data_IF_283918624797
#
_entry.id   IF_283918624797
#
_cell.length_a   1.000
_cell.length_b   1.000
_cell.length_c   1.000
_cell.angle_alpha   90.00
_cell.angle_beta   90.00
_cell.angle_gamma   90.00
#
_symmetry.space_group_name_H-M   'P 1'
#
loop_
_entity.id
_entity.type
_entity.pdbx_description
1 polymer ?
#
# COMPACT_ATOMS: atom_id res chain seq x y z
N UNK A 1 46.00 -45.25 -1.38
CA UNK A 1 45.29 -44.57 -2.43
C UNK A 1 43.94 -45.18 -2.29
N UNK A 2 43.42 -44.32 -1.84
CA UNK A 2 41.70 -43.94 -1.12
C UNK A 2 40.93 -43.17 -2.03
N UNK A 3 40.19 -44.26 -2.99
CA UNK A 3 39.27 -43.25 -3.33
C UNK A 3 38.06 -42.41 -2.87
N UNK A 4 37.71 -40.76 -3.21
CA UNK A 4 36.67 -40.22 -2.20
C UNK A 4 35.99 -40.47 -3.38
N UNK A 5 34.70 -41.63 -3.06
CA UNK A 5 33.15 -41.24 -3.51
C UNK A 5 32.84 -39.43 -3.77
N UNK A 6 32.65 -39.40 -5.16
CA UNK A 6 32.23 -38.03 -5.45
C UNK A 6 30.96 -37.97 -4.69
N UNK A 7 30.18 -37.37 -4.01
CA UNK A 7 28.98 -37.25 -3.46
C UNK A 7 28.40 -36.20 -4.57
N UNK A 8 27.40 -36.64 -5.33
CA UNK A 8 26.52 -35.79 -6.87
C UNK A 8 25.46 -35.34 -6.31
N UNK A 9 26.03 -34.22 -5.63
CA UNK A 9 24.82 -33.01 -5.65
C UNK A 9 23.88 -32.81 -6.60
N UNK A 10 23.19 -33.89 -7.04
CA UNK A 10 21.52 -33.52 -7.83
C UNK A 10 21.24 -32.61 -7.39
N UNK A 11 21.01 -31.50 -8.53
CA UNK A 11 20.39 -30.29 -8.87
C UNK A 11 18.63 -30.75 -8.06
N UNK A 12 18.60 -30.34 -7.53
CA UNK A 12 16.92 -29.85 -5.99
C UNK A 12 16.63 -28.97 -6.77
N UNK A 13 16.30 -28.42 -8.07
CA UNK A 13 15.28 -27.70 -8.84
C UNK A 13 14.29 -27.35 -7.85
N UNK A 14 14.25 -26.35 -6.96
CA UNK A 14 12.99 -25.66 -5.98
C UNK A 14 11.68 -26.22 -7.21
N UNK A 15 11.91 -26.31 -8.33
CA UNK A 15 10.54 -26.00 -9.57
C UNK A 15 9.10 -26.28 -9.05
N UNK A 16 9.02 -27.46 -7.95
CA UNK A 16 8.28 -28.03 -7.76
C UNK A 16 7.17 -27.54 -6.31
N UNK A 17 7.54 -26.16 -5.29
CA UNK A 17 6.82 -26.08 -5.18
C UNK A 17 5.42 -25.42 -5.60
N UNK A 18 4.44 -25.85 -4.98
CA UNK A 18 3.15 -25.59 -5.61
C UNK A 18 2.80 -24.42 -5.10
N UNK A 19 3.26 -23.12 -5.76
CA UNK A 19 2.26 -21.96 -5.68
C UNK A 19 1.39 -21.48 -5.49
N UNK A 20 0.18 -20.88 -4.63
CA UNK A 20 -0.74 -20.53 -4.46
C UNK A 20 -1.07 -20.50 -5.98
N UNK A 21 -2.75 -20.98 -7.09
CA UNK A 21 -2.64 -20.67 -7.74
C UNK A 21 -3.59 -19.39 -7.89
N UNK A 22 -2.90 -18.40 -8.60
CA UNK A 22 -3.19 -17.16 -9.11
C UNK A 22 -4.32 -17.04 -9.90
N UNK A 23 -5.19 -18.19 -10.11
CA UNK A 23 -6.31 -17.82 -11.60
C UNK A 23 -6.94 -17.08 -12.39
N UNK A 24 -6.94 -15.86 -11.21
CA UNK A 24 -7.88 -14.50 -11.66
C UNK A 24 -6.85 -13.68 -12.28
N UNK A 25 -6.02 -13.73 -11.60
CA UNK A 25 -4.94 -12.11 -11.18
C UNK A 25 -5.27 -11.19 -12.72
N UNK A 26 -5.15 -10.33 -12.71
CA UNK A 26 -4.79 -9.16 -14.24
C UNK A 26 -3.40 -9.75 -14.10
N UNK A 27 -2.86 -9.47 -15.57
CA UNK A 27 -0.85 -9.99 -15.73
C UNK A 27 -0.55 -8.63 -15.56
N UNK A 28 0.11 -8.45 -14.11
CA UNK A 28 1.15 -7.52 -14.32
C UNK A 28 2.91 -7.50 -14.27
N UNK A 29 3.55 -6.50 -15.12
CA UNK A 29 4.59 -7.30 -15.01
C UNK A 29 5.51 -5.94 -14.84
N UNK A 30 6.52 -5.44 -14.39
CA UNK A 30 7.17 -3.78 -14.40
C UNK A 30 8.72 -4.55 -14.59
N UNK A 31 9.37 -3.73 -14.66
CA UNK A 31 10.69 -3.24 -14.67
C UNK A 31 11.20 -1.76 -14.32
N UNK A 32 12.15 -1.73 -13.41
CA UNK A 32 12.61 -1.10 -12.73
C UNK A 32 13.52 0.01 -14.09
N UNK A 33 12.92 1.38 -13.74
CA UNK A 33 13.19 2.41 -14.73
C UNK A 33 14.31 3.52 -14.46
N UNK A 34 13.45 3.85 -12.88
CA UNK A 34 14.55 4.61 -12.45
C UNK A 34 13.94 6.57 -12.84
N UNK A 35 14.21 7.00 -11.84
CA UNK A 35 13.50 8.83 -11.72
C UNK A 35 14.37 9.52 -13.46
N UNK A 36 14.92 8.50 -14.23
CA UNK A 36 16.08 9.45 -15.23
C UNK A 36 15.17 9.48 -16.36
N UNK A 37 14.59 8.38 -16.99
CA UNK A 37 13.91 8.67 -18.06
C UNK A 37 12.81 9.57 -18.30
N UNK A 38 12.77 10.73 -18.62
CA UNK A 38 11.51 12.15 -19.28
C UNK A 38 10.24 11.06 -19.37
N UNK A 39 10.17 10.13 -19.89
CA UNK A 39 8.87 9.69 -20.58
C UNK A 39 8.20 9.03 -19.24
N UNK A 40 8.59 8.85 -18.19
CA UNK A 40 7.55 8.39 -16.98
C UNK A 40 6.97 9.89 -16.70
N UNK A 41 7.27 10.97 -17.08
CA UNK A 41 6.37 12.14 -16.39
C UNK A 41 5.34 12.76 -17.89
N UNK A 42 5.37 12.18 -18.45
CA UNK A 42 4.31 12.34 -19.74
C UNK A 42 3.14 11.64 -19.95
N UNK A 43 2.36 11.96 -20.44
CA UNK A 43 1.07 11.26 -20.71
C UNK A 43 0.21 11.27 -19.73
N UNK A 44 0.46 12.21 -18.39
CA UNK A 44 -0.43 12.41 -17.03
C UNK A 44 -1.88 12.78 -17.17
N UNK A 45 -3.06 12.03 -16.92
CA UNK A 45 -4.17 12.82 -16.51
C UNK A 45 -4.32 14.05 -16.62
N UNK A 46 -4.94 14.95 -17.23
CA UNK A 46 -5.12 16.25 -16.66
C UNK A 46 -5.20 16.64 -15.13
N UNK A 47 -5.00 18.10 -14.45
CA UNK A 47 -5.01 18.08 -13.43
C UNK A 47 -6.25 18.28 -12.93
N UNK A 48 -7.00 18.35 -13.36
CA UNK A 48 -9.00 18.59 -13.25
C UNK A 48 -9.31 17.52 -13.17
N UNK A 49 -8.77 16.34 -14.23
CA UNK A 49 -9.16 14.90 -13.94
C UNK A 49 -8.40 14.17 -13.44
N UNK A 50 -7.22 14.36 -12.86
CA UNK A 50 -6.62 13.85 -11.31
C UNK A 50 -7.24 14.34 -10.24
N UNK A 51 -7.65 15.20 -10.38
CA UNK A 51 -8.28 16.13 -8.71
C UNK A 51 -9.58 15.59 -8.48
N UNK A 52 -10.78 15.19 -9.91
CA UNK A 52 -11.45 14.46 -9.63
C UNK A 52 -11.47 12.90 -9.07
N UNK A 53 -10.39 12.15 -10.15
CA UNK A 53 -10.31 10.93 -9.34
C UNK A 53 -9.43 10.79 -7.87
N UNK A 54 -8.74 11.87 -7.85
CA UNK A 54 -8.27 11.62 -6.10
C UNK A 54 -9.67 12.39 -5.24
N UNK A 55 -10.26 12.98 -5.31
CA UNK A 55 -11.44 12.99 -4.52
C UNK A 55 -12.29 12.10 -4.98
N UNK A 56 -12.28 11.37 -5.84
CA UNK A 56 -13.46 10.27 -5.66
C UNK A 56 -13.03 8.94 -5.09
N UNK A 57 -11.68 8.80 -5.11
CA UNK A 57 -11.08 7.51 -4.36
C UNK A 57 -11.41 7.99 -3.03
N UNK A 58 -11.09 9.37 -2.10
CA UNK A 58 -11.44 9.67 -1.52
C UNK A 58 -12.57 9.53 -0.65
N UNK A 59 -14.03 9.58 -1.43
CA UNK A 59 -15.31 9.04 -1.24
C UNK A 59 -15.11 7.87 -0.94
N UNK A 60 -14.75 6.91 -1.67
CA UNK A 60 -15.05 5.74 -1.82
C UNK A 60 -14.44 5.11 -0.64
N UNK A 61 -12.90 4.98 -0.46
CA UNK A 61 -12.14 4.26 0.50
C UNK A 61 -11.90 5.13 1.79
N UNK A 62 -11.52 6.54 1.60
CA UNK A 62 -11.30 7.73 2.70
C UNK A 62 -12.00 7.29 3.98
N UNK A 63 -13.29 6.77 4.09
CA UNK A 63 -14.18 6.66 5.16
C UNK A 63 -13.32 4.97 5.94
N UNK A 64 -12.61 4.38 5.20
CA UNK A 64 -12.09 2.80 5.43
C UNK A 64 -10.74 3.11 6.33
N UNK A 65 -9.78 3.47 4.90
CA UNK A 65 -8.00 4.08 4.55
C UNK A 65 -8.23 5.07 4.71
N UNK A 66 -6.65 5.68 5.19
CA UNK A 66 -5.90 6.34 5.42
C UNK A 66 -5.12 6.63 4.40
N UNK A 67 -4.56 6.88 3.16
CA UNK A 67 -3.68 6.32 2.30
C UNK A 67 -2.51 7.65 1.81
N UNK A 68 -3.02 8.83 2.38
CA UNK A 68 -2.42 9.91 1.99
C UNK A 68 -2.53 11.42 3.30
N UNK A 69 -2.16 12.07 3.57
CA UNK A 69 -2.49 13.48 4.34
C UNK A 69 -3.33 14.46 2.47
N UNK A 70 -4.68 14.70 2.75
CA UNK A 70 -4.59 15.74 2.04
C UNK A 70 -4.44 17.26 1.78
N UNK A 71 -3.98 17.88 2.88
CA UNK A 71 -3.61 18.82 2.96
C UNK A 71 -2.19 19.44 2.26
N UNK A 72 -1.49 18.22 2.86
CA UNK A 72 0.20 18.25 2.13
C UNK A 72 -0.37 17.71 0.67
N UNK A 73 -0.34 16.26 0.71
CA UNK A 73 -0.29 16.38 -0.87
C UNK A 73 -1.09 17.39 -1.58
N UNK A 74 -1.84 17.34 -1.52
CA UNK A 74 -2.64 18.85 -2.61
C UNK A 74 -1.97 19.87 -2.94
N UNK A 75 -1.18 20.58 -1.53
CA UNK A 75 -0.05 21.48 -2.05
C UNK A 75 1.10 21.44 -3.16
N UNK A 76 1.75 19.88 -2.61
CA UNK A 76 2.13 19.53 -3.65
C UNK A 76 1.22 19.47 -4.88
N UNK A 77 0.64 18.42 -5.43
CA UNK A 77 0.17 18.37 -6.43
C UNK A 77 -0.07 19.32 -7.31
N UNK A 78 -0.59 20.66 -6.75
CA UNK A 78 -0.27 22.17 -7.71
C UNK A 78 0.47 22.80 -8.11
N UNK A 79 1.74 22.68 -7.22
CA UNK A 79 2.74 22.87 -7.53
C UNK A 79 3.57 22.23 -8.92
N UNK A 80 3.22 20.60 -8.66
CA UNK A 80 3.70 19.22 -9.83
C UNK A 80 3.12 19.44 -11.15
N UNK A 81 1.62 20.00 -11.08
CA UNK A 81 0.89 20.22 -12.87
C UNK A 81 1.99 21.49 -13.44
N UNK A 82 2.65 22.76 -12.34
CA UNK A 82 2.99 23.29 -13.24
C UNK A 82 4.78 22.95 -13.91
N UNK A 83 5.44 21.74 -13.07
CA UNK A 83 6.63 21.23 -13.43
C UNK A 83 6.50 19.82 -13.02
N UNK A 84 6.02 19.12 -13.53
CA UNK A 84 6.17 17.51 -13.32
C UNK A 84 7.18 16.80 -12.95
N UNK A 85 8.25 16.58 -14.27
CA UNK A 85 9.48 16.47 -14.31
C UNK A 85 10.39 16.87 -13.43
N UNK A 86 10.13 18.02 -12.60
CA UNK A 86 11.38 18.37 -11.30
C UNK A 86 10.94 18.20 -10.22
N UNK A 87 8.82 18.25 -9.64
CA UNK A 87 8.62 17.93 -8.15
C UNK A 87 8.92 16.87 -8.60
N UNK A 88 8.76 15.95 -9.18
CA UNK A 88 8.32 14.08 -9.03
C UNK A 88 10.35 13.85 -8.79
N UNK A 89 11.22 14.10 -9.16
CA UNK A 89 12.19 13.99 -9.01
C UNK A 89 13.07 14.53 -7.29
N UNK A 90 12.23 15.27 -7.05
CA UNK A 90 12.25 16.05 -5.42
C UNK A 90 11.91 15.09 -4.72
N UNK A 91 10.72 14.81 -5.13
CA UNK A 91 9.59 14.22 -4.07
C UNK A 91 8.84 12.96 -4.87
N UNK A 92 10.13 12.10 -4.58
CA UNK A 92 9.76 10.50 -5.27
C UNK A 92 8.80 9.35 -4.76
N UNK A 93 8.66 9.48 -3.44
CA UNK A 93 7.50 8.24 -2.72
C UNK A 93 6.05 8.78 -3.51
N UNK A 94 6.13 10.46 -2.74
CA UNK A 94 4.91 11.32 -3.31
C UNK A 94 4.47 10.87 -4.80
N UNK A 95 5.54 11.03 -5.80
CA UNK A 95 4.95 10.84 -6.55
C UNK A 95 4.56 9.13 -7.35
N UNK A 96 5.32 8.59 -6.33
CA UNK A 96 4.71 7.05 -6.83
C UNK A 96 3.19 6.95 -6.06
N UNK A 97 3.30 7.46 -5.04
CA UNK A 97 1.36 7.68 -3.86
C UNK A 97 0.59 7.96 -4.78
N UNK A 98 1.59 9.30 -5.81
CA UNK A 98 -0.24 9.94 -6.64
C UNK A 98 -0.08 8.97 -7.75
N UNK A 99 0.63 8.32 -8.36
CA UNK A 99 0.43 7.85 -9.85
C UNK A 99 -0.22 6.76 -9.40
N UNK A 100 0.20 6.02 -8.33
CA UNK A 100 -0.80 4.66 -7.41
C UNK A 100 -2.17 4.79 -6.87
N UNK A 101 -2.17 6.46 -6.30
CA UNK A 101 -3.79 6.62 -5.92
C UNK A 101 -4.50 6.75 -7.39
N UNK A 102 -4.00 7.73 -8.53
CA UNK A 102 -4.81 7.39 -9.43
C UNK A 102 -5.19 6.55 -9.95
N UNK A 103 -4.47 5.08 -9.99
CA UNK A 103 -4.55 4.31 -10.54
C UNK A 103 -5.54 3.34 -9.99
N UNK A 104 -5.40 2.94 -8.66
CA UNK A 104 -6.40 2.91 -7.43
C UNK A 104 -7.78 3.53 -7.75
N UNK A 105 -8.44 4.83 -7.90
CA UNK A 105 -9.16 5.60 -8.46
C UNK A 105 -9.89 4.86 -9.27
N UNK A 106 -9.32 4.84 -10.85
CA UNK A 106 -9.62 4.58 -12.21
C UNK A 106 -10.09 3.20 -11.95
N UNK A 107 -9.51 2.06 -10.90
CA UNK A 107 -9.95 0.69 -10.78
C UNK A 107 -11.20 0.30 -10.00
N UNK A 108 -11.84 1.64 -9.58
CA UNK A 108 -12.21 1.55 -8.30
C UNK A 108 -13.91 2.20 -8.91
N UNK A 109 -13.44 2.90 -10.03
CA UNK A 109 -14.73 4.11 -10.82
C UNK A 109 -15.17 3.40 -12.02
N UNK A 110 -13.59 2.95 -12.67
CA UNK A 110 -14.34 2.68 -14.08
C UNK A 110 -14.71 1.16 -14.32
N UNK A 111 -15.69 1.43 -15.17
CA UNK A 111 -16.60 0.05 -15.33
C UNK A 111 -15.52 -0.56 -16.37
N UNK A 112 -15.01 -2.10 -16.63
CA UNK A 112 -13.97 -2.63 -17.24
C UNK A 112 -14.82 -2.89 -18.23
N UNK A 113 -14.46 -2.99 -20.03
CA UNK A 113 -14.92 -3.49 -21.01
C UNK A 113 -15.05 -4.84 -20.72
N UNK A 114 -16.31 -5.55 -21.44
CA UNK A 114 -16.77 -6.42 -21.57
C UNK A 114 -15.49 -7.75 -21.70
N UNK A 115 -14.59 -7.53 -22.46
CA UNK A 115 -13.37 -8.28 -22.91
C UNK A 115 -12.08 -7.36 -22.76
N UNK A 116 -11.99 -6.80 -21.65
CA UNK A 116 -10.90 -6.13 -20.86
C UNK A 116 -10.09 -6.97 -20.27
N UNK A 117 -8.67 -6.96 -20.81
CA UNK A 117 -7.53 -7.52 -20.38
C UNK A 117 -6.84 -7.16 -19.18
N UNK A 118 -7.18 -5.63 -19.03
CA UNK A 118 -6.40 -4.72 -17.92
C UNK A 118 -7.35 -4.23 -17.13
N UNK A 119 -7.23 -4.16 -16.03
CA UNK A 119 -8.06 -3.35 -15.12
C UNK A 119 -7.73 -1.79 -15.29
N UNK A 120 -8.83 -0.68 -15.11
CA UNK A 120 -8.58 0.38 -15.41
C UNK A 120 -7.35 1.22 -14.53
N UNK A 121 -6.62 1.98 -15.00
CA UNK A 121 -5.72 2.78 -14.19
C UNK A 121 -3.90 1.53 -13.98
N UNK A 122 -3.90 0.44 -14.68
CA UNK A 122 -2.75 -0.29 -14.63
C UNK A 122 -1.54 0.48 -15.42
N UNK A 123 -1.57 0.83 -16.39
CA UNK A 123 -0.93 2.18 -16.68
C UNK A 123 0.10 2.65 -15.66
N UNK A 124 -0.90 3.59 -14.89
CA UNK A 124 -0.45 4.49 -13.87
C UNK A 124 0.07 3.72 -12.88
N UNK A 125 -0.33 2.76 -12.42
CA UNK A 125 0.02 1.81 -11.15
C UNK A 125 1.45 0.92 -11.68
N UNK A 126 1.73 0.45 -12.89
CA UNK A 126 3.19 -0.09 -13.45
C UNK A 126 3.84 1.18 -13.69
N UNK A 127 4.12 2.13 -14.16
CA UNK A 127 4.55 3.07 -13.76
C UNK A 127 4.77 3.86 -12.29
N UNK A 128 4.16 3.68 -11.36
CA UNK A 128 4.45 3.78 -9.71
C UNK A 128 5.57 2.58 -9.58
N UNK A 129 5.44 1.46 -9.67
CA UNK A 129 6.20 0.19 -9.23
C UNK A 129 7.22 0.05 -10.25
N UNK A 130 7.36 0.74 -11.07
CA UNK A 130 8.92 0.95 -11.97
C UNK A 130 9.91 2.20 -11.20
N UNK A 131 9.46 3.02 -10.80
CA UNK A 131 9.47 4.01 -9.99
C UNK A 131 9.67 3.99 -8.61
N UNK A 132 9.31 3.38 -8.03
CA UNK A 132 9.00 2.29 -6.55
C UNK A 132 10.62 2.92 -6.17
N UNK A 133 10.88 3.11 -4.94
CA UNK A 133 12.42 3.72 -4.72
C UNK A 133 12.68 2.47 -3.86
N UNK A 134 13.72 2.11 -3.34
CA UNK A 134 14.76 0.91 -2.76
C UNK A 134 14.04 1.11 -1.39
N UNK A 135 14.31 -0.33 -0.41
CA UNK A 135 14.13 0.28 0.49
C UNK A 135 14.72 1.16 1.68
N UNK A 136 16.02 1.36 1.39
CA UNK A 136 16.77 2.72 2.39
C UNK A 136 16.00 3.92 1.93
N UNK A 137 16.18 4.30 0.55
CA UNK A 137 14.89 5.41 0.26
C UNK A 137 13.95 5.52 1.05
N UNK A 138 12.96 4.59 1.08
CA UNK A 138 11.70 4.36 1.75
C UNK A 138 11.96 4.77 2.86
N UNK A 139 12.67 4.51 3.94
CA UNK A 139 12.93 5.17 5.24
C UNK A 139 13.33 6.73 4.77
N UNK A 140 13.58 7.04 4.02
CA UNK A 140 13.77 9.15 4.19
C UNK A 140 12.92 9.74 4.20
N UNK A 141 11.56 8.83 4.13
CA UNK A 141 9.85 9.68 4.53
C UNK A 141 9.31 8.14 4.63
N UNK A 142 8.94 7.69 5.80
CA UNK A 142 8.86 6.45 6.18
C UNK A 142 7.35 6.48 5.83
N UNK A 143 6.37 7.50 6.84
CA UNK A 143 5.32 8.12 6.64
C UNK A 143 4.37 7.53 5.44
N UNK A 144 4.36 8.55 4.54
CA UNK A 144 4.17 8.64 3.21
C UNK A 144 4.60 7.37 2.65
N UNK A 145 5.70 6.50 2.89
CA UNK A 145 5.68 5.36 2.17
C UNK A 145 5.00 4.14 2.69
N UNK A 146 4.60 3.95 4.33
CA UNK A 146 3.31 3.29 4.50
C UNK A 146 2.44 3.18 4.06
N UNK A 147 2.15 4.89 3.87
CA UNK A 147 0.39 4.92 3.06
C UNK A 147 0.47 4.55 1.58
N UNK A 148 1.86 4.71 0.66
CA UNK A 148 2.16 4.36 -0.31
C UNK A 148 1.97 2.80 -0.86
N UNK A 149 2.49 2.02 0.47
CA UNK A 149 2.71 0.52 0.11
C UNK A 149 1.12 0.11 0.35
N UNK A 150 0.49 1.10 1.27
CA UNK A 150 -0.70 0.89 1.49
C UNK A 150 -2.15 0.84 0.16
N UNK A 151 -1.72 1.83 -0.53
CA UNK A 151 -2.08 2.01 -1.64
C UNK A 151 -1.96 1.15 -2.65
N UNK A 152 -0.55 0.78 -3.28
CA UNK A 152 0.10 -0.42 -3.43
C UNK A 152 -0.85 -1.73 -3.11
N UNK A 153 -0.86 -2.17 -2.15
CA UNK A 153 -1.63 -3.11 -1.57
C UNK A 153 -2.76 -3.48 -1.82
N UNK A 154 -3.85 -2.28 -1.94
CA UNK A 154 -5.10 -2.54 -2.61
C UNK A 154 -5.17 -1.95 -3.73
N UNK A 155 -4.34 -1.74 -4.54
CA UNK A 155 -4.34 -1.75 -6.15
C UNK A 155 -4.22 -3.50 -6.47
N UNK A 156 -3.24 -3.80 -6.07
CA UNK A 156 -3.01 -5.56 -5.84
C UNK A 156 -4.19 -6.12 -5.95
N UNK A 157 -4.86 -5.67 -4.66
CA UNK A 157 -5.92 -6.27 -4.07
C UNK A 157 -7.21 -6.29 -5.33
N UNK A 158 -7.46 -5.46 -5.91
CA UNK A 158 -8.29 -4.96 -7.16
C UNK A 158 -7.49 -5.64 -7.98
N UNK A 159 -6.68 -5.94 -8.62
CA UNK A 159 -6.07 -6.61 -9.72
C UNK A 159 -6.09 -8.06 -9.44
N UNK A 160 -6.45 -8.71 -8.16
CA UNK A 160 -6.92 -10.28 -7.90
C UNK A 160 -5.24 -10.93 -7.47
N UNK A 161 -3.76 -10.23 -7.52
CA UNK A 161 -2.69 -10.43 -7.09
C UNK A 161 -2.51 -10.69 -5.73
N UNK A 162 -3.42 -11.11 -5.46
CA UNK A 162 -3.74 -11.36 -3.78
C UNK A 162 -1.67 -11.73 -2.64
N UNK A 163 -1.32 -12.46 -3.39
CA UNK A 163 0.18 -12.52 -3.09
C UNK A 163 0.70 -11.71 -2.91
N UNK A 164 1.21 -10.95 -3.71
CA UNK A 164 1.77 -9.72 -4.45
C UNK A 164 0.89 -8.88 -3.47
N UNK A 165 -0.08 -8.20 -3.48
CA UNK A 165 -1.07 -7.46 -1.84
C UNK A 165 -0.56 -8.14 -0.64
N UNK A 166 -0.11 -9.33 -0.46
CA UNK A 166 0.07 -9.10 0.95
C UNK A 166 1.55 -9.18 0.91
N UNK A 167 2.60 -9.55 0.07
CA UNK A 167 4.37 -8.78 0.30
C UNK A 167 3.89 -7.20 0.36
N UNK A 168 3.17 -6.57 0.04
CA UNK A 168 3.32 -5.73 0.20
C UNK A 168 2.84 -4.55 1.61
N UNK A 169 1.24 -5.28 1.61
CA UNK A 169 1.33 -4.93 2.93
C UNK A 169 1.69 -5.65 4.27
N UNK A 170 2.77 -6.48 4.41
CA UNK A 170 3.42 -6.72 5.09
C UNK A 170 4.73 -6.41 5.01
N UNK A 171 5.27 -5.63 4.12
CA UNK A 171 6.36 -4.42 3.99
C UNK A 171 6.10 -3.14 4.69
N UNK A 172 4.68 -2.33 4.80
CA UNK A 172 3.94 -1.46 5.21
C UNK A 172 4.16 -1.71 6.81
N UNK A 173 3.54 -3.13 7.40
CA UNK A 173 3.39 -3.18 8.69
C UNK A 173 4.24 -3.22 9.59
N UNK A 174 5.64 -4.36 8.96
CA UNK A 174 7.08 -4.18 9.40
C UNK A 174 7.75 -2.67 9.49
N UNK A 175 7.57 -1.55 8.10
CA UNK A 175 7.78 -0.42 8.22
C UNK A 175 7.36 0.03 9.64
N UNK A 176 5.90 0.51 9.67
CA UNK A 176 5.53 0.96 10.91
C UNK A 176 5.81 0.68 12.26
N UNK A 177 5.77 -0.82 12.23
CA UNK A 177 6.66 -1.44 13.49
C UNK A 177 7.75 -0.65 13.63
N UNK A 178 8.85 -0.49 12.72
CA UNK A 178 10.13 -0.21 12.72
C UNK A 178 10.05 1.52 13.07
N UNK A 179 8.87 2.44 12.98
CA UNK A 179 9.35 3.56 13.49
C UNK A 179 8.54 3.78 14.50
N UNK A 180 7.37 3.00 14.82
CA UNK A 180 6.90 2.40 15.80
C UNK A 180 5.59 3.23 16.48
N UNK A 181 4.66 3.26 14.91
CA UNK A 181 3.46 3.52 14.98
C UNK A 181 2.74 2.63 15.54
N UNK A 182 3.13 1.32 16.16
CA UNK A 182 2.31 0.64 16.92
C UNK A 182 2.11 1.30 18.22
N UNK A 183 2.58 1.89 18.43
CA UNK A 183 3.26 2.25 20.13
C UNK A 183 2.15 4.02 20.52
N UNK A 184 1.58 3.83 21.49
CA UNK A 184 1.01 4.99 22.21
C UNK A 184 2.77 5.92 22.09
N UNK A 185 2.57 6.90 21.51
CA UNK A 185 3.31 8.21 21.93
C UNK A 185 2.87 9.51 22.75
N UNK A 186 3.62 10.22 23.58
CA UNK A 186 3.49 11.56 24.03
C UNK A 186 3.10 12.65 23.09
N UNK A 187 1.72 13.12 22.78
CA UNK A 187 1.37 13.72 21.96
C UNK A 187 1.93 15.39 21.54
N UNK A 188 3.08 15.72 22.53
CA UNK A 188 3.51 16.67 22.68
C UNK A 188 5.19 16.49 22.00
N UNK A 189 5.42 15.39 21.33
CA UNK A 189 6.69 15.15 20.65
C UNK A 189 6.52 16.10 19.13
N UNK A 190 4.94 15.52 18.28
CA UNK A 190 5.16 15.51 16.89
C UNK A 190 3.60 16.71 16.53
N UNK A 191 2.95 17.26 17.69
CA UNK A 191 1.93 18.02 17.21
C UNK A 191 0.65 17.28 17.23
N UNK A 192 -0.77 17.71 17.15
CA UNK A 192 -1.38 17.17 16.80
C UNK A 192 -2.04 16.42 15.78
N UNK A 193 -1.46 17.46 14.44
CA UNK A 193 -1.77 16.65 13.02
C UNK A 193 -1.04 15.63 12.73
N UNK A 194 0.42 15.55 12.58
CA UNK A 194 1.12 14.28 12.92
C UNK A 194 0.74 12.99 13.29
N UNK A 195 0.57 13.42 14.82
CA UNK A 195 -0.11 12.69 15.58
C UNK A 195 -1.20 11.80 14.97
N UNK A 196 -2.31 12.32 14.57
CA UNK A 196 -3.18 12.11 14.26
C UNK A 196 -3.30 11.10 12.91
N UNK A 197 -2.28 11.86 11.58
CA UNK A 197 -2.05 11.18 10.48
C UNK A 197 -1.11 9.76 10.86
N UNK A 198 -0.14 9.44 11.53
CA UNK A 198 0.26 8.79 12.11
C UNK A 198 -0.77 7.52 13.13
N UNK A 199 -1.41 7.75 13.85
CA UNK A 199 -2.32 6.94 13.82
C UNK A 199 -3.40 6.46 13.01
N UNK A 200 -4.16 7.53 11.99
CA UNK A 200 -4.87 6.80 10.94
C UNK A 200 -3.69 5.89 10.21
N UNK A 201 -2.55 5.92 9.56
CA UNK A 201 -2.04 5.22 9.26
C UNK A 201 -1.84 4.27 9.80
N UNK A 202 -1.21 4.02 10.76
CA UNK A 202 -1.33 2.54 11.93
C UNK A 202 -2.36 2.18 11.56
N UNK A 203 -3.92 2.48 12.17
CA UNK A 203 -4.75 1.55 12.32
C UNK A 203 -5.16 1.18 10.65
N UNK A 204 -4.91 1.74 9.76
CA UNK A 204 -5.15 1.68 8.48
C UNK A 204 -4.24 0.13 7.62
N UNK A 205 -3.20 0.09 8.31
CA UNK A 205 -1.86 -1.10 7.95
C UNK A 205 -3.02 -2.34 8.68
N UNK A 206 -3.16 -2.16 10.19
CA UNK A 206 -3.55 -3.04 10.94
C UNK A 206 -4.93 -3.41 10.20
N UNK A 207 -5.86 -2.95 10.10
CA UNK A 207 -7.03 -3.48 9.00
C UNK A 207 -6.81 -4.11 8.01
N UNK A 208 -6.29 -3.89 7.28
CA UNK A 208 -5.44 -4.26 5.77
C UNK A 208 -4.67 -5.88 5.96
N UNK A 209 -3.45 -5.28 6.67
CA UNK A 209 -2.80 -7.01 7.14
C UNK A 209 -3.98 -8.26 7.58
N UNK A 210 -4.99 -7.78 8.44
CA UNK A 210 -5.97 -8.54 8.91
C UNK A 210 -6.70 -9.04 8.15
N UNK A 211 -7.46 -8.49 7.63
CA UNK A 211 -8.09 -8.48 6.17
C UNK A 211 -7.48 -9.46 5.43
N UNK A 212 -6.26 -9.34 4.79
CA UNK A 212 -5.76 -10.07 3.45
C UNK A 212 -4.91 -11.21 4.14
N UNK A 213 -4.33 -11.39 5.24
CA UNK A 213 -4.13 -12.81 5.74
C UNK A 213 -5.35 -13.49 6.33
N UNK A 214 -6.43 -13.08 6.68
CA UNK A 214 -8.08 -14.08 7.02
C UNK A 214 -8.06 -14.37 5.37
N UNK A 215 -8.46 -13.43 4.81
CA UNK A 215 -8.95 -14.02 3.29
C UNK A 215 -7.92 -15.25 2.38
N UNK A 216 -6.46 -14.74 2.56
CA UNK A 216 -5.83 -16.00 2.61
C UNK A 216 -5.26 -17.06 3.54
N UNK A 217 -6.05 -17.40 4.61
CA UNK A 217 -5.97 -18.36 5.47
C UNK A 217 -4.71 -18.37 6.24
N UNK A 218 -3.71 -17.28 6.28
CA UNK A 218 -2.75 -16.96 6.87
C UNK A 218 -2.17 -16.67 8.40
N UNK A 219 -1.49 -16.48 8.70
CA UNK A 219 -1.32 -16.44 10.04
C UNK A 219 -0.88 -14.74 10.36
N UNK A 220 -2.03 -13.59 11.53
CA UNK A 220 -1.76 -12.64 11.21
C UNK A 220 -0.55 -11.88 12.01
N UNK A 221 -0.04 -11.19 11.32
CA UNK A 221 1.77 -11.05 11.80
C UNK A 221 1.67 -10.61 12.93
N UNK A 222 1.00 -9.73 13.60
CA UNK A 222 0.81 -8.68 14.81
C UNK A 222 -0.08 -9.10 15.84
N UNK A 223 0.07 -9.61 17.13
CA UNK A 223 -0.15 -9.69 18.45
C UNK A 223 -1.06 -8.42 18.96
N UNK A 224 -2.22 -8.75 19.27
CA UNK A 224 -3.39 -7.26 19.79
C UNK A 224 -2.15 -6.99 21.29
N UNK A 225 -1.51 -8.04 21.87
CA UNK A 225 -0.96 -7.71 22.65
C UNK A 225 0.58 -6.41 22.83
N UNK A 226 0.80 -6.60 21.81
CA UNK A 226 1.87 -6.52 21.38
C UNK A 226 1.75 -4.53 20.87
N UNK A 227 0.11 -4.09 21.08
CA UNK A 227 -0.43 -2.82 20.42
C UNK A 227 -0.26 -1.99 21.52
N UNK A 228 0.09 -0.99 21.70
CA UNK A 228 -0.35 0.04 22.78
C UNK A 228 -0.77 1.40 22.42
N UNK A 229 -0.98 1.87 20.90
CA UNK A 229 -1.25 2.52 20.04
C UNK A 229 -2.90 3.19 20.08
N UNK A 230 -3.60 4.36 20.86
CA UNK A 230 -4.99 4.43 21.17
C UNK A 230 -5.69 4.00 19.99
N UNK A 231 -6.61 3.44 19.92
CA UNK A 231 -7.71 3.34 19.15
C UNK A 231 -8.77 4.89 18.64
N UNK A 232 -8.79 4.40 17.49
CA UNK A 232 -9.50 5.92 16.99
C UNK A 232 -10.37 6.01 17.68
N UNK A 233 -11.17 7.41 18.15
CA UNK A 233 -12.09 7.90 18.45
C UNK A 233 -13.76 7.69 18.48
N UNK A 234 -14.28 6.79 18.92
CA UNK A 234 -16.18 6.69 18.63
C UNK A 234 -16.49 7.95 18.31
N UNK A 235 -16.32 9.01 19.44
CA UNK A 235 -16.96 10.57 19.27
C UNK A 235 -16.13 11.39 18.42
N UNK A 236 -15.58 10.39 17.23
CA UNK A 236 -14.85 11.75 16.08
C UNK A 236 -15.45 12.29 15.04
N UNK A 237 -15.11 12.64 14.25
CA UNK A 237 -15.57 12.92 13.19
C UNK A 237 -16.42 11.28 11.79
N UNK A 238 -16.87 11.25 11.30
CA UNK A 238 -17.65 9.90 10.72
C UNK A 238 -16.29 8.49 10.43
N UNK A 239 -15.39 9.41 9.65
CA UNK A 239 -14.39 8.65 9.36
C UNK A 239 -13.70 8.24 10.43
N UNK A 240 -13.66 8.45 11.58
CA UNK A 240 -13.08 8.21 12.98
C UNK A 240 -13.91 7.31 13.18
N UNK A 241 -15.40 7.22 13.01
CA UNK A 241 -16.12 6.00 13.27
C UNK A 241 -16.06 4.88 12.88
N UNK A 242 -15.96 5.58 11.12
CA UNK A 242 -15.84 3.92 10.56
C UNK A 242 -14.32 3.06 10.64
N UNK A 243 -13.46 4.07 10.85
CA UNK A 243 -12.05 3.33 11.34
C UNK A 243 -12.33 2.85 12.62
N UNK A 244 -12.92 3.40 13.74
CA UNK A 244 -13.03 2.92 15.14
C UNK A 244 -13.68 1.39 14.77
N UNK A 245 -15.08 1.36 14.18
CA UNK A 245 -15.61 -0.08 13.97
C UNK A 245 -14.70 -0.98 13.04
N UNK A 246 -14.35 -0.65 11.79
CA UNK A 246 -13.55 -1.30 11.30
C UNK A 246 -12.07 -1.99 12.16
N UNK A 247 -11.43 -1.33 12.52
CA UNK A 247 -10.46 -1.64 13.71
C UNK A 247 -10.95 -2.83 14.89
N UNK A 248 -12.47 -3.00 15.03
CA UNK A 248 -13.10 -3.96 16.35
C UNK A 248 -13.47 -5.44 15.20
N UNK A 249 -14.04 -4.49 14.22
CA UNK A 249 -13.82 -5.92 13.06
C UNK A 249 -13.17 -7.06 12.74
N UNK A 250 -12.00 -5.98 12.44
CA UNK A 250 -10.52 -6.84 12.30
C UNK A 250 -10.02 -7.62 13.65
N UNK A 251 -10.09 -7.18 14.76
CA UNK A 251 -9.95 -7.92 16.26
C UNK A 251 -10.89 -9.08 15.92
N UNK A 252 -12.23 -8.73 15.56
CA UNK A 252 -12.73 -10.08 15.86
C UNK A 252 -12.56 -11.04 14.46
N UNK A 253 -12.07 -10.64 13.60
CA UNK A 253 -11.66 -11.77 12.73
C UNK A 253 -10.50 -12.49 12.99
N UNK A 254 -9.47 -11.55 14.00
CA UNK A 254 -8.43 -12.61 13.83
C UNK A 254 -8.73 -13.70 15.61
N UNK A 255 -9.50 -12.99 15.88
CA UNK A 255 -10.07 -14.05 17.46
C UNK A 255 -10.40 -15.29 16.77
N UNK A 256 -11.14 -15.73 15.12
CA UNK A 256 -12.14 -16.56 14.98
C UNK A 256 -10.63 -16.70 13.89
N UNK A 257 -9.55 -16.25 13.34
CA UNK A 257 -8.74 -17.22 12.86
C UNK A 257 -7.54 -17.81 13.50
N UNK A 258 -7.77 -17.49 14.92
CA UNK A 258 -6.64 -18.15 16.06
C UNK A 258 -7.36 -18.79 16.63
N UNK A 259 -8.55 -19.32 16.57
CA UNK A 259 -9.78 -19.98 17.45
C UNK A 259 -9.44 -21.33 16.37
N UNK A 260 -9.75 -21.53 15.12
CA UNK A 260 -9.45 -22.91 14.38
C UNK A 260 -7.92 -23.37 13.78
#
# INVERSE_FOLDING_TARGET
MLARKQLDVQDLSLTNIATNEESRAYPLSWSSSGFEDPANFTDLPSEDYSMYLLNSLQFHVGQLYHLFDQTEFMKLFHIFYQSPAEVARHNRIWYVQLLTLLGLAKSLIIQPARDATRLPGTDLFIRAMSLLPDTPYLYSDALTSVETLCAISLFLQCADSRNTAYVYIGSALRMAITFGLHRERPTHDWGPELTLRCQRAWWTVYILDRTFSSSMGVPIAIQDADITAKMPSREGSRSSTALHIHVKLSNLISEVVNST
#
